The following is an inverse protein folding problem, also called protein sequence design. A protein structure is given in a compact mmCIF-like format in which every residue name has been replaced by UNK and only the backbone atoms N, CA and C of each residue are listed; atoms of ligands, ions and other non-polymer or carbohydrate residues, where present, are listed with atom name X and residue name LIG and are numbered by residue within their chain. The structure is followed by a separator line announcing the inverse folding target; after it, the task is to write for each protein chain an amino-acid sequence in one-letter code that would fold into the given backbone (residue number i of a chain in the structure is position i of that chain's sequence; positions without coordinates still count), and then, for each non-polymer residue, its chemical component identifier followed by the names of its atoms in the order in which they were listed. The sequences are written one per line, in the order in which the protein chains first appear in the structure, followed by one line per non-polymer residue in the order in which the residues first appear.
data_IF_877364315065
#
_entry.id   IF_877364315065
#
_cell.length_a   1.000
_cell.length_b   1.000
_cell.length_c   1.000
_cell.angle_alpha   90.00
_cell.angle_beta   90.00
_cell.angle_gamma   90.00
#
_symmetry.space_group_name_H-M   'P 1'
#
loop_
_entity.id
_entity.type
_entity.pdbx_description
1 polymer ?
#
# COMPACT_ATOMS: atom_id res chain seq x y z
N UNK A 1 73.87 7.73 -24.42
CA UNK A 1 72.37 8.03 -24.79
C UNK A 1 71.47 8.02 -24.27
N UNK A 2 70.68 8.52 -23.63
CA UNK A 2 70.18 8.59 -22.76
C UNK A 2 69.66 7.95 -21.93
N UNK A 3 69.54 8.88 -20.52
CA UNK A 3 69.52 8.41 -19.26
C UNK A 3 67.73 8.16 -18.85
N UNK A 4 67.20 6.98 -18.30
CA UNK A 4 66.30 6.34 -17.76
C UNK A 4 65.45 7.53 -16.89
N UNK A 5 64.36 8.14 -16.78
CA UNK A 5 63.60 8.22 -15.38
C UNK A 5 62.44 8.15 -15.63
N UNK A 6 61.76 6.59 -14.72
CA UNK A 6 60.73 6.50 -14.33
C UNK A 6 60.92 6.85 -13.10
N UNK A 7 60.19 7.99 -12.58
CA UNK A 7 59.77 8.52 -11.57
C UNK A 7 58.21 8.80 -11.44
N UNK A 8 57.65 7.82 -10.20
CA UNK A 8 56.60 8.64 -9.58
C UNK A 8 54.71 8.78 -10.33
N UNK A 9 54.51 7.91 -10.98
CA UNK A 9 53.48 7.82 -10.86
C UNK A 9 52.15 7.25 -10.29
N UNK A 10 52.66 6.15 -9.86
CA UNK A 10 51.96 5.18 -9.13
C UNK A 10 50.95 5.35 -7.74
N UNK A 11 51.44 6.62 -6.92
CA UNK A 11 50.68 6.75 -5.86
C UNK A 11 49.65 8.17 -6.15
N UNK A 12 49.22 8.74 -7.18
CA UNK A 12 48.59 9.70 -7.75
C UNK A 12 47.38 9.24 -8.35
N UNK A 13 47.66 7.88 -9.02
CA UNK A 13 46.39 7.10 -9.40
C UNK A 13 45.44 6.55 -8.33
N UNK A 14 46.31 6.09 -7.06
CA UNK A 14 45.39 5.54 -6.18
C UNK A 14 44.75 6.63 -4.92
N UNK A 15 44.74 7.86 -5.11
CA UNK A 15 44.56 8.61 -4.99
C UNK A 15 43.38 9.43 -5.86
N UNK A 16 43.53 9.49 -7.07
CA UNK A 16 42.65 10.02 -8.02
C UNK A 16 41.71 8.90 -7.75
N UNK A 17 41.97 7.30 -7.99
CA UNK A 17 41.41 6.44 -7.97
C UNK A 17 40.20 6.13 -6.48
N UNK A 18 40.80 6.71 -5.16
CA UNK A 18 40.18 6.64 -4.28
C UNK A 18 38.68 8.19 -4.40
N UNK A 19 39.33 8.93 -4.28
CA UNK A 19 38.25 9.96 -5.25
C UNK A 19 36.88 9.41 -6.34
N UNK A 20 37.49 9.06 -7.20
CA UNK A 20 37.02 8.72 -8.05
C UNK A 20 35.43 7.30 -7.20
N UNK A 21 35.87 6.69 -6.77
CA UNK A 21 34.80 5.49 -5.81
C UNK A 21 34.19 6.11 -4.84
N UNK A 22 34.41 7.14 -4.11
CA UNK A 22 33.61 8.09 -3.41
C UNK A 22 32.84 8.40 -3.75
N UNK A 23 32.86 9.50 -5.23
CA UNK A 23 31.79 10.12 -5.61
C UNK A 23 31.13 9.07 -6.44
N UNK A 24 31.53 7.98 -7.02
CA UNK A 24 30.56 6.93 -7.48
C UNK A 24 29.84 6.25 -6.59
N UNK A 25 30.52 6.11 -4.81
CA UNK A 25 29.13 5.77 -3.97
C UNK A 25 28.62 6.59 -3.68
N UNK A 26 28.90 7.92 -3.45
CA UNK A 26 27.55 8.96 -3.16
C UNK A 26 26.20 8.89 -4.17
N UNK A 27 27.13 8.90 -5.51
CA UNK A 27 25.88 8.84 -6.69
C UNK A 27 24.88 7.50 -6.72
N UNK A 28 25.36 6.53 -6.39
CA UNK A 28 24.57 5.48 -6.22
C UNK A 28 23.79 5.55 -4.79
N UNK A 29 24.21 5.76 -3.60
CA UNK A 29 23.93 6.46 -2.44
C UNK A 29 22.65 6.81 -2.40
N UNK A 30 22.56 8.12 -3.60
CA UNK A 30 21.68 9.34 -3.73
C UNK A 30 20.51 8.21 -4.86
N UNK A 31 21.09 7.82 -5.36
CA UNK A 31 20.22 6.91 -6.53
C UNK A 31 19.32 5.96 -5.60
N UNK A 32 19.81 4.78 -4.84
CA UNK A 32 18.84 3.67 -3.80
C UNK A 32 18.13 4.95 -3.27
N UNK A 33 18.39 5.77 -2.72
CA UNK A 33 17.46 6.55 -1.51
C UNK A 33 16.43 7.75 -2.35
N UNK A 34 16.36 7.86 -3.56
CA UNK A 34 15.65 7.93 -4.45
C UNK A 34 14.60 7.14 -4.46
N UNK A 35 14.94 5.80 -4.77
CA UNK A 35 14.12 4.57 -5.14
C UNK A 35 13.52 4.34 -3.90
N UNK A 36 14.33 4.07 -2.82
CA UNK A 36 13.36 3.46 -1.65
C UNK A 36 12.37 4.78 -1.30
N UNK A 37 12.41 5.84 -1.47
CA UNK A 37 11.08 6.71 -1.03
C UNK A 37 10.05 6.54 -2.36
N UNK A 38 10.60 6.61 -3.51
CA UNK A 38 9.62 6.27 -4.33
C UNK A 38 8.57 4.55 -3.91
N UNK A 39 9.37 3.93 -3.30
CA UNK A 39 8.61 2.55 -2.92
C UNK A 39 7.99 2.27 -1.29
N UNK A 40 8.65 3.28 -0.80
CA UNK A 40 8.22 3.30 0.78
C UNK A 40 6.49 3.62 0.28
N UNK A 41 6.20 4.66 -0.23
CA UNK A 41 4.66 5.01 -0.62
C UNK A 41 3.62 3.84 -1.85
N UNK A 42 4.47 3.22 -2.32
CA UNK A 42 3.72 1.37 -2.89
C UNK A 42 3.66 0.69 -1.81
N UNK A 43 4.42 0.06 -0.69
CA UNK A 43 4.17 -1.04 0.54
C UNK A 43 3.50 -0.28 1.78
N UNK A 44 3.51 0.53 2.10
CA UNK A 44 2.72 1.20 3.09
C UNK A 44 1.16 0.78 2.76
N UNK A 45 0.90 -0.54 2.96
CA UNK A 45 -0.94 -1.32 2.83
C UNK A 45 -1.69 0.09 3.14
N UNK A 46 -2.84 0.14 2.17
CA UNK A 46 -3.45 1.42 2.06
C UNK A 46 -3.82 2.27 3.26
N UNK A 47 -3.95 3.79 3.18
CA UNK A 47 -4.68 4.40 4.14
C UNK A 47 -5.81 3.67 4.95
N UNK A 48 -6.11 2.76 4.45
CA UNK A 48 -7.13 1.76 4.60
C UNK A 48 -7.58 1.22 5.41
N UNK A 49 -8.08 1.00 6.73
CA UNK A 49 -7.93 0.09 7.99
C UNK A 49 -9.48 -0.41 8.03
N UNK A 50 -9.68 -1.68 7.92
CA UNK A 50 -10.90 -2.28 7.72
C UNK A 50 -11.22 -3.48 8.82
N UNK A 51 -12.17 -3.37 9.56
CA UNK A 51 -12.80 -4.54 10.29
C UNK A 51 -13.86 -5.24 10.18
N UNK A 52 -13.94 -5.99 10.02
CA UNK A 52 -15.36 -7.50 9.02
C UNK A 52 -15.27 -8.34 10.50
N UNK A 53 -17.22 -7.93 10.98
CA UNK A 53 -17.66 -8.72 12.00
C UNK A 53 -18.73 -9.57 10.97
N UNK A 54 -19.02 -10.75 11.05
CA UNK A 54 -20.44 -11.43 10.57
C UNK A 54 -21.27 -11.51 12.14
N UNK A 55 -22.51 -11.37 11.97
CA UNK A 55 -23.07 -11.67 12.61
C UNK A 55 -24.51 -12.65 12.01
N UNK A 56 -24.68 -14.03 12.66
CA UNK A 56 -25.36 -14.80 12.21
C UNK A 56 -26.56 -14.61 13.02
N UNK A 57 -27.78 -14.24 12.38
CA UNK A 57 -29.27 -14.81 12.92
C UNK A 57 -29.68 -15.91 12.35
N UNK A 58 -30.29 -16.73 12.69
CA UNK A 58 -31.03 -17.85 12.49
C UNK A 58 -30.24 -18.53 10.44
N UNK A 59 -31.02 -18.09 9.80
CA UNK A 59 -30.85 -17.77 8.97
C UNK A 59 -29.88 -17.11 7.27
N UNK A 60 -29.76 -15.53 8.42
CA UNK A 60 -29.51 -14.88 7.39
C UNK A 60 -28.14 -14.44 8.09
N UNK A 61 -27.02 -14.00 7.17
CA UNK A 61 -25.77 -13.17 8.11
C UNK A 61 -26.00 -11.60 8.02
N UNK A 62 -25.47 -10.97 8.93
CA UNK A 62 -25.24 -9.43 8.73
C UNK A 62 -23.25 -9.76 8.95
N UNK A 63 -23.32 -8.90 7.61
CA UNK A 63 -21.89 -7.85 8.26
C UNK A 63 -21.60 -6.58 8.83
N UNK A 64 -20.96 -6.57 10.21
CA UNK A 64 -20.62 -5.10 10.41
C UNK A 64 -19.26 -5.08 9.85
N UNK A 65 -19.13 -4.07 8.44
CA UNK A 65 -18.07 -3.30 8.29
C UNK A 65 -17.73 -2.07 8.86
N UNK A 66 -16.57 -1.81 9.24
CA UNK A 66 -16.04 -0.67 10.09
C UNK A 66 -14.75 -0.61 9.30
N UNK A 67 -15.07 0.77 8.33
CA UNK A 67 -13.67 0.95 7.36
C UNK A 67 -13.18 2.54 8.16
N UNK A 68 -11.93 2.91 8.26
CA UNK A 68 -11.68 3.69 9.01
C UNK A 68 -9.83 4.11 7.85
N UNK A 69 -10.34 5.59 7.50
CA UNK A 69 -9.34 6.43 6.73
C UNK A 69 -7.72 6.46 7.96
N UNK A 70 -6.72 5.69 8.20
CA UNK A 70 -5.53 5.85 8.95
C UNK A 70 -5.05 6.62 8.21
N UNK A 71 -5.09 6.71 6.91
CA UNK A 71 -3.92 7.81 5.42
C UNK A 71 -3.89 9.69 6.14
N UNK A 72 -3.38 9.90 5.49
CA UNK A 72 -3.53 11.38 5.26
C UNK A 72 -3.83 12.28 4.26
N UNK A 73 -5.00 11.49 3.40
CA UNK A 73 -5.21 12.01 2.10
C UNK A 73 -6.71 11.47 2.16
N UNK A 74 -7.63 12.43 1.50
CA UNK A 74 -8.96 11.89 1.53
C UNK A 74 -9.05 10.55 0.87
N UNK A 75 -9.62 9.50 0.82
CA UNK A 75 -10.42 8.01 -0.41
C UNK A 75 -11.91 8.37 -0.09
N UNK A 76 -12.26 8.28 -1.47
CA UNK A 76 -13.64 7.93 -2.03
C UNK A 76 -13.73 6.30 -2.06
N UNK A 77 -14.41 5.22 -1.68
CA UNK A 77 -14.44 4.06 -2.00
C UNK A 77 -15.08 4.03 -3.40
N UNK A 78 -15.34 3.21 -4.29
CA UNK A 78 -15.72 2.97 -5.46
C UNK A 78 -16.74 2.00 -5.90
N UNK A 79 -15.85 1.02 -5.02
CA UNK A 79 -16.99 -0.60 -5.18
C UNK A 79 -16.13 -1.46 -3.97
N UNK A 80 -17.36 -2.29 -3.62
CA UNK A 80 -17.20 -3.14 -2.61
C UNK A 80 -18.03 -4.44 -3.09
N UNK A 81 -16.67 -5.81 -2.82
CA UNK A 81 -17.47 -7.24 -3.45
C UNK A 81 -17.01 -8.06 -2.35
N UNK A 82 -17.56 -8.98 -2.32
CA UNK A 82 -17.90 -10.51 -1.18
C UNK A 82 -17.25 -11.55 -2.29
N UNK A 83 -16.73 -12.06 -1.72
CA UNK A 83 -15.75 -13.44 -2.59
C UNK A 83 -15.32 -12.92 -3.82
N UNK A 84 -15.10 -11.70 -4.02
CA UNK A 84 -14.89 -11.31 -5.77
C UNK A 84 -16.18 -11.46 -6.42
N UNK A 85 -16.96 -11.86 -6.14
CA UNK A 85 -17.88 -12.05 -7.18
C UNK A 85 -19.47 -11.38 -6.49
N UNK A 86 -19.99 -11.02 -5.44
CA UNK A 86 -20.91 -10.62 -5.04
C UNK A 86 -20.67 -8.93 -4.74
N UNK A 87 -21.34 -8.31 -5.68
CA UNK A 87 -21.29 -6.69 -5.34
C UNK A 87 -22.00 -6.35 -3.92
N UNK A 88 -21.63 -5.80 -3.08
CA UNK A 88 -22.11 -4.95 -1.64
C UNK A 88 -21.87 -3.48 -1.91
N UNK A 89 -21.67 -2.83 -2.64
CA UNK A 89 -21.14 -1.44 -2.65
C UNK A 89 -22.75 -0.69 -2.44
N UNK A 90 -23.80 -0.95 -2.94
CA UNK A 90 -25.07 -0.48 -2.94
C UNK A 90 -25.52 -0.39 -1.20
N UNK A 91 -25.13 -1.82 -0.78
CA UNK A 91 -26.06 -2.01 0.30
C UNK A 91 -25.08 -0.98 1.71
N UNK A 92 -23.46 -1.07 1.21
CA UNK A 92 -22.54 -0.13 2.10
C UNK A 92 -23.11 1.49 2.48
N UNK A 93 -23.70 2.00 1.14
CA UNK A 93 -24.09 2.92 0.92
C UNK A 93 -22.96 3.95 1.49
N UNK A 94 -21.66 3.57 0.87
CA UNK A 94 -20.37 4.55 0.86
C UNK A 94 -20.65 5.80 0.84
N UNK A 95 -20.33 6.65 1.80
CA UNK A 95 -20.34 8.47 1.75
C UNK A 95 -19.13 8.60 0.14
N UNK A 96 -19.37 9.72 -0.04
CA UNK A 96 -18.80 10.10 -1.45
C UNK A 96 -17.40 10.68 -1.10
N UNK A 97 -16.52 10.57 0.17
CA UNK A 97 -15.70 10.89 0.29
C UNK A 97 -15.38 10.43 2.01
N UNK A 98 -14.41 9.46 2.34
CA UNK A 98 -14.01 9.54 3.58
C UNK A 98 -12.29 10.17 4.05
N UNK A 99 -12.69 11.10 4.80
CA UNK A 99 -11.93 12.59 5.09
C UNK A 99 -10.50 11.65 5.83
N UNK A 100 -9.30 12.08 6.27
CA UNK A 100 -8.53 11.44 7.21
C UNK A 100 -8.92 11.22 8.55
N UNK A 101 -8.50 10.07 9.36
CA UNK A 101 -9.13 10.05 10.47
C UNK A 101 -10.27 9.49 10.88
N UNK A 102 -11.35 9.65 9.53
CA UNK A 102 -12.94 9.28 10.04
C UNK A 102 -13.29 7.92 9.88
N UNK A 103 -14.15 7.10 10.11
CA UNK A 103 -14.51 6.33 10.60
C UNK A 103 -15.86 6.29 9.88
N UNK A 104 -16.39 5.29 8.68
CA UNK A 104 -18.00 4.86 8.18
C UNK A 104 -17.93 3.26 9.06
N UNK A 105 -18.91 2.93 8.95
CA UNK A 105 -19.37 1.77 9.98
C UNK A 105 -21.11 1.40 9.20
N UNK A 106 -21.08 0.27 8.58
CA UNK A 106 -22.38 -0.11 8.32
C UNK A 106 -22.63 -1.39 8.84
N UNK A 107 -23.75 -1.71 8.64
CA UNK A 107 -24.30 -3.19 8.71
C UNK A 107 -24.83 -3.67 7.25
N UNK A 108 -24.79 -4.58 6.94
CA UNK A 108 -25.15 -5.34 5.35
C UNK A 108 -25.43 -6.32 5.45
N UNK A 109 -26.80 -6.95 5.02
CA UNK A 109 -27.27 -7.78 4.80
C UNK A 109 -26.92 -8.82 4.00
N UNK A 110 -26.23 -10.05 3.91
CA UNK A 110 -25.74 -10.37 2.74
C UNK A 110 -25.94 -11.78 2.66
N UNK A 111 -27.34 -12.03 3.09
CA UNK A 111 -28.36 -13.51 2.82
C UNK A 111 -27.57 -14.29 3.40
N UNK A 112 -27.57 -15.73 2.90
CA UNK A 112 -26.66 -16.95 3.94
C UNK A 112 -25.29 -17.04 3.47
N UNK A 113 -24.66 -17.06 4.02
CA UNK A 113 -23.05 -17.59 3.96
C UNK A 113 -22.98 -18.52 4.31
N UNK A 114 -22.40 -19.60 3.56
CA UNK A 114 -21.23 -20.68 4.16
C UNK A 114 -20.23 -20.95 5.90
N UNK A 115 -20.43 -21.52 6.12
CA UNK A 115 -19.72 -21.27 7.05
C UNK A 115 -18.01 -21.81 6.44
N UNK A 116 -16.85 -20.84 7.27
CA UNK A 116 -15.85 -20.69 6.32
C UNK A 116 -14.91 -19.70 6.22
N UNK A 117 -14.05 -19.21 5.49
CA UNK A 117 -13.55 -18.17 4.89
C UNK A 117 -13.85 -17.58 3.88
N UNK A 118 -13.75 -16.03 4.25
CA UNK A 118 -14.82 -15.28 3.22
C UNK A 118 -14.11 -14.22 3.05
N UNK A 119 -14.23 -13.23 2.16
CA UNK A 119 -13.50 -12.05 2.04
C UNK A 119 -13.83 -10.67 1.57
N UNK A 120 -13.58 -9.41 1.79
CA UNK A 120 -13.99 -8.36 1.29
C UNK A 120 -12.77 -7.87 0.22
N UNK A 121 -13.20 -7.29 -0.34
CA UNK A 121 -12.71 -6.41 -1.44
C UNK A 121 -13.03 -5.20 -1.95
N UNK A 122 -12.30 -4.22 -1.46
CA UNK A 122 -12.75 -2.93 -1.59
C UNK A 122 -11.61 -2.17 -2.86
N UNK A 123 -12.64 -1.27 -3.84
CA UNK A 123 -11.57 -0.77 -4.79
C UNK A 123 -11.59 0.53 -4.64
N UNK A 124 -11.02 1.48 -4.12
CA UNK A 124 -11.00 3.23 -3.83
C UNK A 124 -10.28 3.91 -4.06
N UNK A 125 -10.32 5.32 -4.36
CA UNK A 125 -9.49 6.14 -5.11
C UNK A 125 -8.82 7.16 -3.71
N UNK A 126 -7.50 7.02 -3.70
CA UNK A 126 -6.29 7.85 -2.49
C UNK A 126 -5.43 8.65 -3.56
N UNK A 127 -5.63 10.30 -3.62
CA UNK A 127 -4.54 11.29 -4.17
C UNK A 127 -4.71 10.66 -5.70
N UNK A 128 -5.85 10.28 -6.55
CA UNK A 128 -5.70 10.06 -7.39
C UNK A 128 -5.71 8.51 -8.20
N UNK A 129 -5.22 7.74 -7.38
CA UNK A 129 -4.61 6.80 -7.45
C UNK A 129 -5.78 5.67 -7.19
N UNK A 130 -6.00 4.52 -8.13
CA UNK A 130 -7.70 3.79 -7.77
C UNK A 130 -6.23 2.44 -6.92
N UNK A 131 -6.46 1.74 -5.90
CA UNK A 131 -5.89 0.57 -4.92
C UNK A 131 -7.46 -0.13 -4.66
N UNK A 132 -6.71 -0.99 -4.33
CA UNK A 132 -7.77 -2.27 -4.23
C UNK A 132 -6.64 -2.98 -3.06
N UNK A 133 -8.20 -3.61 -2.01
CA UNK A 133 -7.68 -4.03 -0.98
C UNK A 133 -8.26 -5.10 -0.29
N UNK A 134 -8.05 -5.94 0.13
CA UNK A 134 -8.72 -7.29 0.35
C UNK A 134 -8.37 -7.77 1.86
N UNK A 135 -9.47 -8.18 2.50
CA UNK A 135 -9.60 -8.32 3.81
C UNK A 135 -9.93 -9.61 4.03
N UNK A 136 -9.61 -10.75 5.18
CA UNK A 136 -10.66 -12.10 5.32
C UNK A 136 -11.45 -12.45 6.16
N UNK A 137 -12.41 -12.97 6.40
CA UNK A 137 -12.67 -12.63 7.37
C UNK A 137 -13.14 -14.58 7.97
N UNK A 138 -13.94 -14.67 8.95
CA UNK A 138 -14.42 -16.20 8.62
C UNK A 138 -15.55 -15.72 9.75
N UNK A 139 -16.56 -17.10 9.45
CA UNK A 139 -18.09 -16.84 9.70
C UNK A 139 -18.46 -17.86 9.80
#
# INVERSE_FOLDING_TARGET
METMKHARLRGISYLIAAIALTVVSLVAAYGVYSWMQGQVSAYTRGSLDVSIKPVVTDTTTYLVITIRNTGGSSITIQQAYLDSTTDITASLGLPQTLEPGSVYQKVVDVGSLSGGKHTVKLVYSEGGDTKEDIWDFVV
#
